data_IF_200578716801
#
_entry.id   IF_200578716801
#
_cell.length_a   1.000
_cell.length_b   1.000
_cell.length_c   1.000
_cell.angle_alpha   90.00
_cell.angle_beta   90.00
_cell.angle_gamma   90.00
#
_symmetry.space_group_name_H-M   'P 1'
#
loop_
_entity.id
_entity.type
_entity.pdbx_description
1 polymer ?
#
# COMPACT_ATOMS: atom_id res chain seq x y z
N UNK A 1 5.18 -1.71 -16.01
CA UNK A 1 5.71 -2.79 -14.44
C UNK A 1 7.10 -2.88 -14.05
N UNK A 2 7.63 -2.67 -13.07
CA UNK A 2 9.40 -2.73 -12.77
C UNK A 2 9.54 -4.11 -13.40
N UNK A 3 10.87 -4.12 -13.68
CA UNK A 3 12.06 -5.03 -13.78
C UNK A 3 11.98 -5.70 -12.55
N UNK A 4 11.95 -7.01 -12.32
CA UNK A 4 12.47 -7.92 -11.32
C UNK A 4 14.21 -6.85 -10.77
N UNK A 5 14.98 -6.73 -11.34
CA UNK A 5 16.18 -6.35 -10.92
C UNK A 5 15.82 -4.90 -10.59
N UNK A 6 14.96 -3.98 -11.07
CA UNK A 6 14.74 -2.90 -10.47
C UNK A 6 14.06 -2.91 -9.41
N UNK A 7 13.16 -3.73 -9.02
CA UNK A 7 12.78 -4.20 -7.57
C UNK A 7 13.82 -4.54 -6.86
N UNK A 8 14.52 -5.61 -7.38
CA UNK A 8 15.86 -5.96 -6.03
C UNK A 8 16.34 -4.87 -5.80
N UNK A 9 17.00 -3.97 -6.57
CA UNK A 9 17.41 -2.94 -6.25
C UNK A 9 16.64 -1.55 -5.28
N UNK A 10 15.54 -1.75 -5.35
CA UNK A 10 14.59 -1.04 -4.73
C UNK A 10 14.27 -1.55 -3.01
N UNK A 11 13.98 -2.75 -3.16
CA UNK A 11 13.92 -3.54 -1.82
C UNK A 11 15.60 -3.72 -1.07
N UNK A 12 16.61 -3.87 -1.60
CA UNK A 12 17.82 -4.04 -1.26
C UNK A 12 18.78 -2.89 -0.60
N UNK A 13 18.01 -1.34 -1.22
CA UNK A 13 18.30 -0.19 -1.12
C UNK A 13 17.93 -0.18 0.04
N UNK A 14 16.72 -0.18 0.47
CA UNK A 14 15.68 -0.39 1.66
C UNK A 14 16.30 -1.03 2.85
N UNK A 15 16.94 -1.99 2.68
CA UNK A 15 17.29 -2.86 3.74
C UNK A 15 18.60 -2.17 4.18
N UNK A 16 19.56 -1.89 2.94
CA UNK A 16 21.18 -1.96 3.13
C UNK A 16 20.91 -0.23 3.68
N UNK A 17 20.43 0.54 3.34
CA UNK A 17 20.62 2.17 3.92
C UNK A 17 19.77 2.07 5.43
N UNK A 18 18.35 1.38 5.83
CA UNK A 18 18.22 0.97 6.92
C UNK A 18 17.13 2.10 6.65
N UNK A 19 16.40 2.59 5.95
CA UNK A 19 14.95 2.88 5.89
C UNK A 19 14.18 2.33 6.12
N UNK A 20 13.23 3.47 6.68
CA UNK A 20 11.74 2.65 7.51
C UNK A 20 10.62 2.32 6.65
N UNK A 21 10.58 3.05 5.55
CA UNK A 21 9.48 2.80 5.04
C UNK A 21 9.68 3.31 3.44
N UNK A 22 9.39 2.61 2.49
CA UNK A 22 8.99 2.82 0.75
C UNK A 22 7.78 2.77 0.89
N UNK A 23 7.25 3.49 0.31
CA UNK A 23 5.67 3.57 -0.47
C UNK A 23 5.93 3.80 -1.90
N UNK A 24 5.50 2.56 -2.98
CA UNK A 24 5.43 2.65 -4.62
C UNK A 24 4.10 2.99 -4.80
N UNK A 25 4.10 3.54 -6.02
CA UNK A 25 2.82 4.23 -6.55
C UNK A 25 2.83 4.61 -7.77
N UNK A 26 2.21 4.32 -8.50
CA UNK A 26 1.42 3.83 -10.12
C UNK A 26 0.13 4.66 -10.26
N UNK A 27 -0.36 4.81 -11.79
CA UNK A 27 -1.41 5.54 -12.30
C UNK A 27 -2.19 4.41 -11.34
N UNK A 28 -3.44 5.53 -10.87
CA UNK A 28 -4.74 4.92 -10.43
C UNK A 28 -4.55 4.37 -8.65
N UNK A 29 -3.23 4.58 -8.34
CA UNK A 29 -3.26 4.10 -7.13
C UNK A 29 -3.31 5.26 -6.02
N UNK A 30 -3.84 5.99 -6.45
CA UNK A 30 -3.83 7.60 -5.48
C UNK A 30 -2.44 8.25 -5.89
N UNK A 31 -1.84 7.44 -6.46
CA UNK A 31 -0.43 8.78 -7.11
C UNK A 31 -0.50 10.24 -7.16
N UNK A 32 0.32 11.11 -6.51
CA UNK A 32 -0.26 12.49 -7.13
C UNK A 32 0.73 12.82 -7.84
N UNK A 33 1.52 11.93 -8.92
CA UNK A 33 2.21 12.26 -10.25
C UNK A 33 2.03 10.50 -11.20
N UNK A 34 0.54 10.67 -11.25
CA UNK A 34 0.30 9.55 -12.24
C UNK A 34 1.27 9.15 -13.51
N UNK A 35 1.81 10.29 -14.18
CA UNK A 35 2.80 9.55 -15.44
C UNK A 35 3.81 8.91 -15.08
N UNK A 36 4.08 8.87 -13.95
CA UNK A 36 5.33 8.06 -13.61
C UNK A 36 4.66 7.24 -12.77
N UNK A 37 5.75 5.87 -12.33
CA UNK A 37 5.37 5.64 -11.55
C UNK A 37 7.24 5.26 -10.54
N UNK A 38 6.38 5.94 -9.50
CA UNK A 38 7.77 6.73 -8.68
C UNK A 38 7.82 5.69 -6.97
N UNK A 39 8.64 5.79 -6.22
CA UNK A 39 8.98 5.50 -5.09
C UNK A 39 9.36 6.60 -3.85
N UNK A 40 8.82 6.88 -2.81
CA UNK A 40 8.20 7.77 -2.15
C UNK A 40 9.13 7.11 -0.67
N UNK A 41 9.89 7.55 -0.43
CA UNK A 41 11.03 7.35 1.01
C UNK A 41 10.59 7.83 2.55
N UNK A 42 10.52 7.24 3.85
CA UNK A 42 10.12 8.00 4.68
C UNK A 42 11.64 7.58 5.70
N UNK A 43 11.48 8.15 6.68
CA UNK A 43 12.35 8.07 8.18
C UNK A 43 11.68 7.24 9.08
N UNK A 44 10.36 7.16 8.64
CA UNK A 44 9.14 6.87 10.07
C UNK A 44 8.59 5.75 9.32
N UNK A 45 8.22 4.89 10.73
CA UNK A 45 7.88 3.30 10.28
C UNK A 45 6.71 3.71 9.83
N UNK A 46 5.65 2.71 8.36
CA UNK A 46 4.17 2.99 8.69
C UNK A 46 3.70 2.01 9.57
N UNK A 47 2.27 2.57 10.13
CA UNK A 47 1.25 1.91 11.21
C UNK A 47 0.99 1.00 10.47
N UNK A 48 0.65 0.66 9.53
CA UNK A 48 0.28 -0.85 9.10
C UNK A 48 1.42 -2.05 9.58
N UNK A 49 2.42 -1.64 9.15
CA UNK A 49 4.18 -2.66 9.47
C UNK A 49 3.63 -3.38 10.79
N UNK A 50 2.65 -2.52 11.97
CA UNK A 50 2.85 -3.33 13.70
C UNK A 50 1.70 -4.11 13.62
N UNK A 51 0.88 -3.93 12.40
CA UNK A 51 -0.21 -4.71 11.99
C UNK A 51 0.15 -6.15 12.48
N UNK A 52 -1.07 -7.17 13.19
CA UNK A 52 -1.05 -8.63 13.31
C UNK A 52 -0.69 -9.51 11.79
N UNK A 53 0.05 -10.22 11.92
CA UNK A 53 -0.04 -10.68 10.50
C UNK A 53 -0.02 -12.89 10.77
N UNK A 54 -0.81 -13.22 9.38
CA UNK A 54 -1.59 -14.63 9.65
C UNK A 54 -1.08 -15.21 8.61
N UNK A 55 0.19 -15.75 8.34
CA UNK A 55 0.84 -16.89 6.87
C UNK A 55 -0.39 -17.85 6.84
N UNK A 56 -0.55 -17.45 5.44
CA UNK A 56 -1.76 -17.80 4.53
C UNK A 56 -1.27 -19.28 3.33
N UNK A 57 -0.09 -19.03 3.32
CA UNK A 57 0.69 -19.91 2.20
C UNK A 57 1.94 -19.58 2.63
N UNK A 58 2.74 -20.18 1.51
CA UNK A 58 4.16 -20.46 1.26
C UNK A 58 4.58 -20.40 0.29
N UNK A 59 4.88 -20.01 -0.69
CA UNK A 59 5.31 -20.12 -2.08
C UNK A 59 7.04 -19.63 -2.23
N UNK A 60 7.87 -20.35 -2.97
CA UNK A 60 9.33 -20.78 -2.96
C UNK A 60 10.24 -20.01 -1.70
N UNK A 61 9.62 -20.43 -0.81
CA UNK A 61 10.24 -20.10 0.88
C UNK A 61 9.90 -18.82 1.04
N UNK A 62 9.17 -18.09 0.90
CA UNK A 62 8.03 -16.41 0.64
C UNK A 62 7.01 -16.89 1.64
N UNK A 63 7.00 -16.61 2.70
CA UNK A 63 5.64 -16.33 3.72
C UNK A 63 4.20 -15.31 2.89
N UNK A 64 3.43 -15.60 1.96
CA UNK A 64 2.31 -14.65 2.37
C UNK A 64 1.41 -14.70 3.34
N UNK A 65 1.50 -13.78 3.99
CA UNK A 65 0.44 -13.78 5.02
C UNK A 65 -0.80 -12.22 4.72
N UNK A 66 -1.74 -12.66 5.65
CA UNK A 66 -2.61 -11.24 5.28
C UNK A 66 -2.65 -10.63 7.15
N UNK A 67 -3.41 -9.42 6.56
CA UNK A 67 -3.26 -8.79 7.65
C UNK A 67 -4.67 -8.54 8.32
N UNK A 68 -5.33 -9.53 9.74
CA UNK A 68 -6.83 -10.08 9.96
C UNK A 68 -7.62 -8.17 10.87
N UNK A 69 -6.24 -7.29 10.89
CA UNK A 69 -7.35 -6.23 11.60
C UNK A 69 -6.97 -4.57 10.84
N UNK A 70 -6.65 -5.23 9.37
CA UNK A 70 -6.66 -3.85 8.38
C UNK A 70 -8.07 -4.41 7.72
N UNK A 71 -9.21 -3.45 7.17
CA UNK A 71 -10.30 -3.36 6.74
C UNK A 71 -10.48 -4.06 5.27
N UNK A 72 -9.58 -4.05 4.71
CA UNK A 72 -9.20 -4.79 3.12
C UNK A 72 -8.43 -5.69 3.29
N UNK A 73 -8.36 -6.05 1.75
CA UNK A 73 -7.24 -7.19 1.35
C UNK A 73 -6.11 -6.37 1.59
N UNK A 74 -4.48 -6.85 2.18
CA UNK A 74 -3.66 -6.57 2.17
C UNK A 74 -2.95 -7.78 2.39
N UNK A 75 -1.72 -7.91 1.56
CA UNK A 75 -0.82 -9.13 1.46
C UNK A 75 0.31 -8.67 1.95
N UNK A 76 0.75 -9.54 2.74
CA UNK A 76 2.52 -9.11 3.22
C UNK A 76 3.22 -10.55 2.72
N UNK A 77 4.71 -10.35 2.21
CA UNK A 77 5.33 -11.04 1.40
C UNK A 77 6.71 -11.28 2.39
N UNK A 78 7.03 -12.01 3.39
CA UNK A 78 7.97 -12.23 4.14
C UNK A 78 9.10 -13.55 4.13
N UNK A 79 10.18 -13.51 4.63
CA UNK A 79 10.81 -14.88 4.64
C UNK A 79 11.27 -14.97 3.42
N UNK A 80 12.19 -16.00 2.81
CA UNK A 80 12.76 -16.34 1.68
C UNK A 80 13.98 -15.19 1.36
N UNK A 81 14.69 -15.54 0.23
CA UNK A 81 15.37 -14.19 -0.68
C UNK A 81 14.80 -13.40 -0.77
N UNK A 82 15.63 -12.08 -0.80
CA UNK A 82 14.81 -10.69 -1.54
C UNK A 82 14.00 -10.74 -3.21
N UNK A 83 15.30 -11.92 -3.44
CA UNK A 83 14.77 -12.17 -5.46
C UNK A 83 13.45 -12.95 -4.81
N UNK A 84 13.15 -13.75 -4.44
CA UNK A 84 12.51 -14.76 -4.24
C UNK A 84 10.95 -13.75 -3.68
N UNK A 85 11.29 -13.09 -2.77
CA UNK A 85 10.12 -11.94 -2.75
C UNK A 85 9.74 -11.11 -3.66
N UNK A 86 10.83 -10.80 -4.58
CA UNK A 86 10.38 -9.64 -5.51
C UNK A 86 9.51 -10.92 -6.62
N UNK A 87 10.16 -12.07 -6.88
CA UNK A 87 9.77 -13.17 -7.65
C UNK A 87 8.19 -12.92 -7.51
N UNK A 88 7.80 -13.45 -6.09
CA UNK A 88 6.24 -13.88 -5.71
C UNK A 88 5.65 -12.44 -5.93
N UNK A 89 6.27 -11.48 -5.54
CA UNK A 89 5.48 -9.73 -5.36
C UNK A 89 4.78 -9.77 -6.79
N UNK A 90 6.07 -10.21 -7.90
CA UNK A 90 5.59 -9.61 -9.28
C UNK A 90 4.31 -10.65 -10.06
N UNK A 91 4.35 -11.66 -9.50
CA UNK A 91 3.32 -12.60 -9.85
C UNK A 91 2.30 -12.42 -9.26
N UNK A 92 2.22 -11.59 -8.08
CA UNK A 92 0.78 -11.51 -7.62
C UNK A 92 0.11 -10.15 -8.35
N UNK A 93 1.16 -9.46 -8.30
CA UNK A 93 0.84 -7.67 -9.16
C UNK A 93 0.22 -8.03 -10.69
N UNK A 94 1.03 -9.05 -11.33
CA UNK A 94 0.28 -9.31 -12.73
C UNK A 94 -0.93 -10.09 -13.03
N UNK A 95 -1.47 -10.76 -11.34
CA UNK A 95 -2.57 -11.33 -11.54
C UNK A 95 -3.57 -10.16 -10.70
N UNK A 96 -2.82 -9.39 -10.23
CA UNK A 96 -4.08 -8.22 -9.80
C UNK A 96 -4.48 -7.42 -10.70
N UNK A 97 -3.50 -7.41 -12.16
CA UNK A 97 -3.39 -6.13 -13.15
C UNK A 97 -3.90 -7.24 -14.43
N UNK A 98 -4.10 -8.24 -14.70
CA UNK A 98 -5.11 -9.11 -15.35
C UNK A 98 -6.46 -9.05 -15.12
N UNK A 99 -6.45 -8.68 -13.81
CA UNK A 99 -8.37 -8.94 -13.28
C UNK A 99 -8.88 -7.46 -13.00
N UNK A 100 -7.75 -6.22 -13.88
CA UNK A 100 -8.23 -4.98 -13.74
C UNK A 100 -7.99 -4.26 -12.45
N UNK A 101 -7.44 -4.50 -11.97
CA UNK A 101 -7.05 -3.79 -10.24
C UNK A 101 -5.42 -3.25 -10.39
N UNK A 102 -5.29 -2.02 -9.95
CA UNK A 102 -3.85 -1.15 -9.17
C UNK A 102 -3.60 -1.87 -7.83
N UNK A 103 -2.86 -1.33 -7.59
CA UNK A 103 -1.93 -1.79 -6.25
C UNK A 103 -1.06 -0.40 -6.05
N UNK A 104 -0.78 -0.88 -4.37
CA UNK A 104 0.26 0.12 -4.10
C UNK A 104 1.62 -0.92 -3.32
N UNK A 105 2.77 -0.36 -3.05
CA UNK A 105 3.39 -1.44 -2.44
C UNK A 105 4.10 -0.74 -1.11
N UNK A 106 4.18 -1.15 -0.17
CA UNK A 106 4.83 -0.55 1.18
C UNK A 106 5.72 -1.44 1.50
N UNK A 107 7.30 -1.15 1.77
CA UNK A 107 8.51 -2.10 1.98
C UNK A 107 8.42 -1.31 3.55
N UNK A 108 9.00 -2.08 4.13
CA UNK A 108 9.93 -2.00 5.80
C UNK A 108 11.33 -2.51 5.42
N UNK A 109 11.61 -2.06 6.52
CA UNK A 109 13.27 -1.96 6.77
C UNK A 109 13.90 -3.11 6.95
N UNK A 110 13.13 -4.18 6.93
CA UNK A 110 13.62 -5.44 6.69
C UNK A 110 13.31 -6.06 5.04
N UNK A 111 12.29 -5.21 4.50
CA UNK A 111 12.57 -5.60 2.94
C UNK A 111 11.39 -6.77 3.41
N UNK A 112 10.22 -6.78 4.10
CA UNK A 112 8.88 -6.99 3.82
C UNK A 112 7.76 -6.45 2.53
N UNK A 113 7.30 -6.90 1.94
CA UNK A 113 6.45 -6.35 0.97
C UNK A 113 5.15 -6.22 1.34
N UNK A 114 4.26 -5.21 1.43
CA UNK A 114 2.92 -5.46 1.75
C UNK A 114 2.25 -4.74 0.20
N UNK A 115 1.44 -5.67 -0.20
CA UNK A 115 1.05 -5.28 -1.16
C UNK A 115 -0.67 -4.80 -1.22
N UNK A 116 -1.10 -3.68 -1.73
CA UNK A 116 -2.79 -3.38 -1.01
C UNK A 116 -3.12 -3.04 -2.38
N UNK A 117 -4.56 -4.21 -3.08
CA UNK A 117 -4.86 -4.05 -4.09
C UNK A 117 -5.89 -2.54 -3.96
N UNK A 118 -5.93 -1.94 -4.87
CA UNK A 118 -7.04 -0.74 -5.08
C UNK A 118 -8.06 -1.11 -6.02
N UNK A 119 -9.01 -0.29 -5.63
CA UNK A 119 -10.15 -0.05 -6.54
C UNK A 119 -10.26 0.97 -6.94
N UNK A 120 -9.94 2.27 -6.01
CA UNK A 120 -10.08 3.49 -6.84
C UNK A 120 -9.21 4.45 -6.42
N UNK A 121 -8.83 5.74 -6.95
CA UNK A 121 -7.46 6.87 -6.33
C UNK A 121 -8.46 7.38 -5.65
N UNK A 122 -9.74 7.65 -5.30
CA UNK A 122 -10.76 8.79 -4.81
C UNK A 122 -11.43 8.07 -3.82
N UNK A 123 -11.20 8.36 -2.18
CA UNK A 123 -12.31 8.00 -1.18
C UNK A 123 -13.76 9.21 -1.38
N UNK A 124 -14.94 8.31 -2.14
CA UNK A 124 -16.16 8.99 -2.08
C UNK A 124 -16.57 9.80 -0.78
N UNK A 125 -16.38 8.97 0.16
CA UNK A 125 -17.11 9.78 1.49
C UNK A 125 -15.80 10.70 2.22
N UNK A 126 -14.58 10.54 1.64
CA UNK A 126 -13.28 11.74 2.01
C UNK A 126 -13.69 12.96 1.00
N UNK A 127 -14.40 12.20 0.00
CA UNK A 127 -14.23 13.13 -1.41
C UNK A 127 -12.29 13.47 -1.85
N UNK A 128 -11.43 12.85 -1.41
CA UNK A 128 -10.20 13.38 -1.73
C UNK A 128 -9.33 12.12 -2.01
N UNK A 129 -8.36 11.80 -2.95
CA UNK A 129 -7.29 11.21 -3.30
C UNK A 129 -6.84 10.32 -1.98
N UNK A 130 -6.56 9.55 -2.23
CA UNK A 130 -6.02 8.48 -1.11
C UNK A 130 -4.98 7.62 -1.51
N UNK A 131 -3.71 8.07 -0.87
CA UNK A 131 -2.53 8.22 -1.59
C UNK A 131 -1.96 6.63 -0.65
N UNK A 132 -0.53 6.21 -1.07
CA UNK A 132 -0.13 4.88 -0.23
C UNK A 132 0.00 5.58 1.29
N UNK A 133 0.66 6.59 1.69
CA UNK A 133 1.02 6.73 3.12
C UNK A 133 0.06 6.60 3.47
N UNK A 134 -1.46 6.84 3.00
CA UNK A 134 -3.00 6.94 4.01
C UNK A 134 -3.49 5.35 3.30
N UNK A 135 -2.80 4.60 3.09
CA UNK A 135 -3.03 3.14 3.00
C UNK A 135 -2.89 2.90 4.14
N UNK A 136 -0.99 2.76 4.33
CA UNK A 136 -0.15 2.55 5.49
C UNK A 136 -0.43 3.07 6.93
N UNK A 137 -1.47 3.75 7.10
CA UNK A 137 -1.54 4.16 8.65
C UNK A 137 -1.52 5.55 8.61
N UNK A 138 -1.49 6.36 7.74
CA UNK A 138 -0.64 7.93 7.90
C UNK A 138 -2.36 8.48 7.50
N UNK A 139 -2.95 9.39 8.32
CA UNK A 139 -3.82 10.30 7.73
C UNK A 139 -3.32 11.45 7.63
N UNK A 140 -3.20 12.14 6.17
CA UNK A 140 -2.91 13.04 5.75
C UNK A 140 -3.83 14.36 5.29
N UNK A 141 -3.75 15.05 6.21
CA UNK A 141 -5.00 16.49 6.26
C UNK A 141 -5.13 17.06 5.25
N UNK A 142 -4.42 16.65 3.92
CA UNK A 142 -4.29 18.50 3.11
C UNK A 142 -5.23 18.42 2.06
N UNK A 143 -5.31 19.24 1.56
CA UNK A 143 -6.27 19.45 0.16
C UNK A 143 -5.66 19.80 -0.85
N UNK A 144 -6.20 18.71 -1.66
CA UNK A 144 -5.85 18.58 -3.52
C UNK A 144 -6.25 19.93 -4.24
N UNK A 145 -7.27 20.65 -3.91
CA UNK A 145 -7.75 21.45 -4.79
C UNK A 145 -8.03 22.96 -3.77
N UNK A 146 -7.03 22.66 -2.76
CA UNK A 146 -7.25 24.33 -2.13
C UNK A 146 -6.98 25.75 -2.73
N UNK A 147 -7.98 26.27 -3.41
CA UNK A 147 -7.87 27.67 -3.96
C UNK A 147 -7.80 28.90 -3.34
N UNK A 148 -7.81 28.45 -1.67
CA UNK A 148 -7.50 29.04 -0.88
C UNK A 148 -6.10 29.16 -0.57
N UNK A 149 -5.55 30.81 -1.40
CA UNK A 149 -4.67 31.53 -1.15
C UNK A 149 -3.78 32.18 -0.05
N UNK A 150 -4.78 31.93 0.86
CA UNK A 150 -4.18 32.04 2.41
C UNK A 150 -3.54 31.33 3.30
N UNK A 151 -2.91 31.37 3.50
CA UNK A 151 -1.83 30.25 4.01
C UNK A 151 -2.57 30.12 5.77
N UNK A 152 -3.12 31.72 6.49
CA UNK A 152 -4.09 30.78 7.72
C UNK A 152 -5.51 30.39 7.45
N UNK A 153 -5.87 30.34 6.51
CA UNK A 153 -7.07 30.00 6.55
C UNK A 153 -6.86 28.77 5.59
N UNK A 154 -5.94 28.14 5.35
CA UNK A 154 -5.31 27.12 4.69
C UNK A 154 -4.99 26.05 5.95
N UNK A 155 -4.00 26.90 6.84
CA UNK A 155 -3.51 26.11 8.19
C UNK A 155 -5.13 25.44 9.16
N UNK A 156 -6.07 26.55 8.95
CA UNK A 156 -7.17 25.77 10.05
C UNK A 156 -7.90 25.49 9.48
N UNK A 157 -8.21 25.05 7.63
CA UNK A 157 -9.32 24.16 7.14
C UNK A 157 -8.16 23.03 7.68
N UNK A 158 -7.01 23.00 7.79
CA UNK A 158 -6.04 21.27 7.33
C UNK A 158 -6.24 20.93 9.37
N UNK A 159 -6.25 22.11 10.04
CA UNK A 159 -6.43 21.66 11.89
C UNK A 159 -7.84 21.13 11.99
N UNK A 160 -8.92 21.55 11.39
CA UNK A 160 -10.38 21.13 11.38
C UNK A 160 -10.51 20.21 11.11
N UNK A 161 -10.22 20.03 10.01
CA UNK A 161 -9.84 18.42 9.30
C UNK A 161 -9.05 17.28 10.48
N UNK A 162 -8.31 17.54 10.22
CA UNK A 162 -7.20 16.73 11.86
C UNK A 162 -8.71 16.89 13.08
N UNK A 163 -8.85 17.74 13.51
CA UNK A 163 -9.63 17.77 14.74
C UNK A 163 -10.99 16.43 14.63
N UNK A 164 -11.84 16.94 13.22
CA UNK A 164 -12.85 16.10 12.78
C UNK A 164 -12.84 14.85 12.60
N UNK A 165 -11.73 14.43 11.84
CA UNK A 165 -11.03 13.30 11.46
C UNK A 165 -11.55 12.03 12.57
N UNK A 166 -12.02 10.58 11.92
CA UNK A 166 -12.02 9.75 13.42
C UNK A 166 -11.55 8.42 12.75
N UNK A 167 -11.56 7.66 13.31
CA UNK A 167 -11.02 6.19 13.13
C UNK A 167 -11.98 5.17 11.74
N UNK A 168 -13.24 5.36 11.90
CA UNK A 168 -14.62 5.13 11.12
C UNK A 168 -14.56 5.86 9.75
N UNK A 169 -14.29 7.05 10.08
CA UNK A 169 -13.70 7.76 8.88
C UNK A 169 -12.64 6.97 7.83
N UNK A 170 -11.50 7.11 8.30
CA UNK A 170 -10.46 6.25 7.92
C UNK A 170 -10.71 5.01 7.51
N UNK A 171 -11.38 4.07 8.25
CA UNK A 171 -11.86 2.97 7.47
C UNK A 171 -12.84 2.80 6.90
N UNK A 172 -13.76 3.38 6.71
CA UNK A 172 -14.45 3.69 5.35
C UNK A 172 -14.03 4.11 4.16
N UNK A 173 -12.88 5.48 4.37
CA UNK A 173 -12.00 5.69 3.33
C UNK A 173 -11.54 5.07 2.70
N UNK A 174 -10.43 3.80 3.67
CA UNK A 174 -10.07 2.67 3.15
C UNK A 174 -10.56 1.46 2.30
N UNK A 175 -11.97 1.10 2.54
CA UNK A 175 -13.10 0.56 2.00
C UNK A 175 -13.34 1.05 0.19
N UNK A 176 -13.30 2.21 0.33
CA UNK A 176 -13.82 2.86 -0.64
C UNK A 176 -12.70 2.80 -2.19
N UNK A 177 -11.81 2.60 -1.28
CA UNK A 177 -10.18 2.70 -2.55
C UNK A 177 -9.47 0.97 -2.80
N UNK A 178 -9.49 0.56 -1.35
CA UNK A 178 -8.90 -0.77 -1.67
C UNK A 178 -10.07 -2.13 -2.05
N UNK A 179 -9.61 -2.85 -2.34
CA UNK A 179 -9.96 -4.40 -2.83
C UNK A 179 -10.81 -4.83 -1.41
N UNK A 180 -11.86 -5.98 -1.34
CA UNK A 180 -12.57 -6.35 -0.41
C UNK A 180 -11.72 -7.64 0.26
N UNK A 181 -11.73 -7.46 1.32
CA UNK A 181 -11.04 -8.69 2.29
C UNK A 181 -11.04 -10.51 1.37
N UNK A 182 -12.22 -10.75 1.34
CA UNK A 182 -12.52 -11.42 -0.07
C UNK A 182 -11.68 -11.93 -1.51
N UNK A 183 -11.07 -10.86 -1.57
CA UNK A 183 -10.22 -11.04 -2.43
C UNK A 183 -8.75 -11.97 -2.13
N UNK A 184 -8.41 -11.72 -0.67
CA UNK A 184 -7.46 -12.67 -0.15
C UNK A 184 -7.49 -14.15 -0.82
N UNK A 185 -8.93 -14.32 -0.49
CA UNK A 185 -8.80 -16.02 -0.64
C UNK A 185 -9.21 -16.47 -1.86
N UNK A 186 -9.30 -15.03 -2.63
CA UNK A 186 -9.11 -15.76 -4.56
C UNK A 186 -7.71 -16.09 -5.45
N UNK A 187 -6.70 -15.63 -4.30
CA UNK A 187 -5.48 -14.77 -4.41
C UNK A 187 -4.93 -16.24 -4.37
N UNK A 188 -5.06 -16.49 -3.16
CA UNK A 188 -4.14 -17.47 -2.48
C UNK A 188 -5.03 -19.49 -2.93
N UNK A 189 -5.99 -18.90 -3.59
CA UNK A 189 -6.31 -20.21 -4.51
C UNK A 189 -5.83 -20.37 -5.53
N UNK A 190 -5.52 -19.06 -5.82
CA UNK A 190 -4.68 -19.00 -7.61
C UNK A 190 -3.61 -19.99 -6.87
N UNK A 191 -2.48 -19.80 -5.93
CA UNK A 191 -1.08 -20.09 -5.09
C UNK A 191 -0.84 -21.29 -4.73
N UNK A 192 -2.32 -22.31 -4.11
CA UNK A 192 -2.62 -23.32 -3.79
C UNK A 192 -2.46 -24.84 -4.60
N UNK A 193 -2.38 -24.45 -5.47
CA UNK A 193 -2.08 -25.99 -6.27
C UNK A 193 -0.94 -26.33 -7.31
N UNK A 194 0.33 -26.00 -6.69
CA UNK A 194 1.46 -26.76 -7.49
C UNK A 194 2.80 -26.39 -6.13
N UNK A 195 1.92 -27.18 -5.19
CA UNK A 195 2.77 -28.06 -4.59
C UNK A 195 2.75 -29.68 -4.80
#
# INVERSE_FOLDING_TARGET
MFSIPQLEAIVNFVTVAAIQTVTFQMEGSGATVPAHAHASFFSEKLPIFDLSRIVRSSVEEVDISVCPDFPSSAFVLSSGSIRNRVNVTKQICEFLVANGLVYNWLIDVNGDIFIIPRTAEKSIRMNRKIGAATVGGIYLAYCDDSKLRNAESLRQLIWDRFQSFTAVDYEAALTDVTAPISLNEEILQHWHFES
#
